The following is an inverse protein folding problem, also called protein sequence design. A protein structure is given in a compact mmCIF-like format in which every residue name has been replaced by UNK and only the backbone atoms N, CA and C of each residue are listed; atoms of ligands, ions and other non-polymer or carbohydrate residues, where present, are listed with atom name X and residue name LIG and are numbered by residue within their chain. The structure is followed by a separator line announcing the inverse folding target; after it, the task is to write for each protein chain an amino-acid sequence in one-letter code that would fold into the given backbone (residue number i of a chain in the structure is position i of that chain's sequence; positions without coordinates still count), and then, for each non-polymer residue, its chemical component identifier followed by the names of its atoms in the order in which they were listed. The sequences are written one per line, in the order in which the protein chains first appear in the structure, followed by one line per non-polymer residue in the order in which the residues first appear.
data_IF_978560246225
#
_entry.id   IF_978560246225
#
_cell.length_a   1.000
_cell.length_b   1.000
_cell.length_c   1.000
_cell.angle_alpha   90.00
_cell.angle_beta   90.00
_cell.angle_gamma   90.00
#
_symmetry.space_group_name_H-M   'P 1'
#
loop_
_entity.id
_entity.type
_entity.pdbx_description
1 polymer ?
#
# COMPACT_ATOMS: atom_id res chain seq x y z
N UNK A 1 -13.26 12.53 18.62
CA UNK A 1 -13.69 12.25 17.31
C UNK A 1 -14.64 11.23 17.01
N UNK A 2 -15.82 11.93 16.63
CA UNK A 2 -16.83 10.54 16.47
C UNK A 2 -16.67 10.00 15.21
N UNK A 3 -16.12 8.85 15.17
CA UNK A 3 -16.36 7.97 14.15
C UNK A 3 -17.20 7.66 13.49
N UNK A 4 -18.95 7.38 13.62
CA UNK A 4 -19.76 7.68 13.59
C UNK A 4 -19.92 8.55 12.32
N UNK A 5 -19.61 9.36 12.31
CA UNK A 5 -19.43 10.57 11.30
C UNK A 5 -18.57 10.29 10.22
N UNK A 6 -18.08 9.54 10.38
CA UNK A 6 -16.65 9.06 9.40
C UNK A 6 -16.93 8.41 8.28
N UNK A 7 -17.06 8.50 6.69
CA UNK A 7 -17.25 7.99 5.58
C UNK A 7 -15.97 6.81 4.97
N UNK A 8 -14.70 6.80 5.49
CA UNK A 8 -13.93 5.98 5.26
C UNK A 8 -12.89 6.20 6.39
N UNK A 9 -11.48 4.60 6.19
CA UNK A 9 -10.92 5.03 6.61
C UNK A 9 -9.67 5.79 5.75
N UNK A 10 -9.55 6.23 5.03
CA UNK A 10 -8.54 7.27 4.59
C UNK A 10 -9.36 8.78 5.29
N UNK A 11 -10.43 9.04 5.60
CA UNK A 11 -10.93 9.87 6.15
C UNK A 11 -10.36 10.32 8.10
N UNK A 12 -10.90 9.00 8.61
CA UNK A 12 -10.44 8.69 9.78
C UNK A 12 -8.76 9.19 9.87
N UNK A 13 -8.07 8.32 8.95
CA UNK A 13 -6.66 9.04 9.31
C UNK A 13 -6.18 10.38 8.90
N UNK A 14 -6.06 10.95 7.86
CA UNK A 14 -6.44 11.94 8.11
C UNK A 14 -6.42 13.41 8.90
N UNK A 15 -8.30 12.98 9.53
CA UNK A 15 -8.51 13.86 10.69
C UNK A 15 -7.82 13.62 12.01
N UNK A 16 -7.32 12.20 12.02
CA UNK A 16 -6.59 12.09 13.04
C UNK A 16 -4.93 12.69 13.39
N UNK A 17 -4.46 12.82 11.69
CA UNK A 17 -3.13 13.59 11.27
C UNK A 17 -3.37 15.39 11.95
N UNK A 18 -4.86 15.61 12.12
CA UNK A 18 -4.88 17.31 12.07
C UNK A 18 -4.89 17.43 13.61
N UNK A 19 -5.11 16.37 14.54
CA UNK A 19 -5.28 16.46 15.39
C UNK A 19 -3.75 16.00 16.90
N UNK A 20 -3.12 15.53 16.27
CA UNK A 20 -1.76 14.59 16.47
C UNK A 20 -0.71 15.26 16.28
N UNK A 21 0.37 15.84 17.29
CA UNK A 21 1.78 16.08 16.87
C UNK A 21 2.32 15.97 15.73
N UNK A 22 2.84 16.34 14.98
CA UNK A 22 3.71 15.68 13.72
C UNK A 22 4.86 15.07 14.08
N UNK A 23 5.71 15.55 14.90
CA UNK A 23 6.91 15.05 15.56
C UNK A 23 6.52 13.90 16.19
N UNK A 24 5.87 13.64 16.49
CA UNK A 24 5.24 12.02 17.46
C UNK A 24 5.45 11.31 16.80
N UNK A 25 6.24 9.95 17.64
CA UNK A 25 6.34 8.64 16.17
C UNK A 25 5.32 8.02 16.11
N UNK A 26 4.90 7.69 14.87
CA UNK A 26 4.16 6.45 14.42
C UNK A 26 4.57 5.16 14.09
N UNK A 27 5.47 5.17 12.91
CA UNK A 27 5.41 3.90 12.67
C UNK A 27 7.16 3.18 12.54
N UNK A 28 7.65 2.38 13.45
CA UNK A 28 8.56 2.07 13.73
C UNK A 28 8.71 0.43 13.42
N UNK A 29 10.52 0.27 13.01
CA UNK A 29 10.70 -1.24 13.05
C UNK A 29 10.96 -1.95 13.85
N UNK A 30 10.71 -3.24 13.95
CA UNK A 30 11.08 -4.04 15.10
C UNK A 30 12.81 -4.00 15.41
N UNK A 31 12.95 -4.07 14.29
CA UNK A 31 14.79 -4.17 13.91
C UNK A 31 15.73 -2.96 14.66
N UNK A 32 16.30 -3.17 15.37
CA UNK A 32 17.58 -2.22 15.71
C UNK A 32 18.31 -1.20 14.36
N UNK A 33 18.51 -0.29 14.99
CA UNK A 33 19.26 0.65 13.69
C UNK A 33 17.90 1.04 12.23
N UNK A 34 16.61 0.47 12.07
CA UNK A 34 16.09 1.16 11.40
C UNK A 34 15.48 2.64 11.62
N UNK A 35 14.98 3.25 10.53
CA UNK A 35 14.45 4.73 11.11
C UNK A 35 13.18 4.36 11.43
N UNK A 36 12.82 5.30 12.12
CA UNK A 36 11.52 5.59 12.94
C UNK A 36 10.62 6.70 12.19
N UNK A 37 9.26 6.77 11.40
CA UNK A 37 8.80 8.18 11.06
C UNK A 37 7.55 8.23 12.14
N UNK A 38 7.75 9.80 12.24
CA UNK A 38 6.68 10.41 12.53
C UNK A 38 5.20 10.39 12.19
N UNK A 39 4.26 11.27 12.47
CA UNK A 39 3.19 11.52 12.12
C UNK A 39 3.58 12.40 10.71
N UNK A 40 4.38 12.93 10.73
CA UNK A 40 4.44 14.15 9.51
C UNK A 40 4.83 13.65 8.18
N UNK A 41 6.06 12.64 8.87
CA UNK A 41 6.37 12.13 7.85
C UNK A 41 5.66 10.96 7.16
N UNK A 42 5.11 10.35 7.75
CA UNK A 42 4.24 9.14 7.01
C UNK A 42 3.42 9.93 6.20
N UNK A 43 2.26 10.55 6.89
CA UNK A 43 1.46 11.82 5.95
C UNK A 43 2.36 12.28 4.83
N UNK A 44 3.53 12.63 4.48
CA UNK A 44 4.18 13.68 3.52
C UNK A 44 4.17 12.00 2.76
N UNK A 45 4.72 11.41 2.83
CA UNK A 45 5.15 10.20 2.07
C UNK A 45 3.79 9.39 1.71
N UNK A 46 2.75 9.53 2.34
CA UNK A 46 1.03 9.02 1.72
C UNK A 46 1.18 9.69 0.35
N UNK A 47 0.81 11.29 1.03
CA UNK A 47 0.56 12.52 -0.10
C UNK A 47 1.52 12.17 -1.72
N UNK A 48 3.00 11.56 -1.58
CA UNK A 48 3.63 11.62 -2.60
C UNK A 48 3.64 10.62 -3.30
N UNK A 49 3.08 9.15 -2.66
CA UNK A 49 2.64 8.01 -3.07
C UNK A 49 1.72 7.80 -3.89
N UNK A 50 0.64 8.39 -3.36
CA UNK A 50 -0.75 8.44 -3.82
C UNK A 50 -0.81 9.41 -5.29
N UNK A 51 -0.14 11.07 -5.13
CA UNK A 51 0.19 11.86 -6.39
C UNK A 51 0.54 10.86 -7.46
N UNK A 52 1.65 9.81 -7.14
CA UNK A 52 2.09 8.90 -8.18
C UNK A 52 0.62 8.03 -8.64
N UNK A 53 0.08 7.05 -7.98
CA UNK A 53 -0.45 6.51 -8.25
C UNK A 53 -1.87 6.62 -8.80
N UNK A 54 -2.03 7.86 -8.36
CA UNK A 54 -3.18 8.56 -9.18
C UNK A 54 -3.34 8.82 -10.37
N UNK A 55 -1.83 8.98 -10.91
CA UNK A 55 -1.61 8.94 -12.50
C UNK A 55 -1.48 7.98 -12.98
N UNK A 56 -1.08 6.90 -12.42
CA UNK A 56 -1.31 5.15 -13.39
C UNK A 56 -2.39 4.59 -12.97
N UNK A 57 -3.49 4.86 -12.53
CA UNK A 57 -5.28 4.30 -12.00
C UNK A 57 -5.94 5.34 -12.24
N UNK A 58 -7.08 4.46 -12.34
CA UNK A 58 -8.89 5.29 -12.53
C UNK A 58 -9.50 4.95 -11.22
N UNK A 59 -10.51 5.72 -10.62
CA UNK A 59 -11.45 4.89 -9.63
C UNK A 59 -11.42 3.80 -9.44
N UNK A 60 -11.54 3.35 -8.56
CA UNK A 60 -12.30 1.57 -8.05
C UNK A 60 -10.84 0.49 -9.25
N UNK A 61 -9.47 1.33 -9.57
CA UNK A 61 -8.53 0.08 -10.04
C UNK A 61 -8.05 -0.90 -8.81
N UNK A 62 -8.02 -1.68 -8.85
CA UNK A 62 -7.44 -2.35 -8.14
C UNK A 62 -5.71 -2.53 -8.21
N UNK A 63 -5.26 -1.97 -6.95
CA UNK A 63 -3.44 -2.19 -6.90
C UNK A 63 -3.09 -3.08 -5.86
N UNK A 64 -2.55 -4.13 -6.24
CA UNK A 64 -1.73 -4.95 -5.23
C UNK A 64 -0.80 -4.98 -4.77
N UNK A 65 -0.83 -5.18 -3.59
CA UNK A 65 0.21 -4.97 -2.48
C UNK A 65 1.23 -6.03 -2.11
N UNK A 66 2.43 -6.49 -2.53
CA UNK A 66 3.14 -7.34 -2.10
C UNK A 66 4.55 -7.14 -1.50
N UNK A 67 4.20 -7.48 0.30
CA UNK A 67 5.53 -6.81 1.02
C UNK A 67 4.97 -7.44 2.42
N UNK A 68 6.22 -7.53 3.08
CA UNK A 68 6.65 -7.89 4.44
C UNK A 68 5.86 -7.06 5.20
N UNK A 69 5.66 -7.32 6.54
CA UNK A 69 4.65 -6.58 7.66
C UNK A 69 6.30 -5.81 7.68
N UNK A 70 5.72 -4.03 7.05
CA UNK A 70 6.79 -2.51 7.70
C UNK A 70 6.11 -1.27 7.41
N UNK A 71 6.68 -0.53 7.94
CA UNK A 71 6.22 0.80 7.67
C UNK A 71 5.63 1.29 6.29
N UNK A 72 6.13 0.94 5.57
CA UNK A 72 5.87 1.14 3.87
C UNK A 72 3.93 0.05 3.61
N UNK A 73 4.18 -0.75 4.62
CA UNK A 73 3.21 -1.51 3.95
C UNK A 73 2.01 -0.66 4.27
N UNK A 74 1.94 -0.08 4.99
CA UNK A 74 0.73 1.07 6.01
C UNK A 74 0.39 2.16 5.16
N UNK A 75 1.78 2.76 4.42
CA UNK A 75 1.70 3.62 3.87
C UNK A 75 1.21 3.38 2.14
N UNK A 76 1.58 2.96 2.25
CA UNK A 76 1.55 2.06 0.14
C UNK A 76 -0.33 1.72 0.64
N UNK A 77 -1.04 1.00 2.23
CA UNK A 77 -2.25 0.87 1.72
C UNK A 77 -3.24 1.73 1.74
N UNK A 78 -2.77 2.95 2.49
CA UNK A 78 -3.33 4.08 2.87
C UNK A 78 -3.41 5.10 1.34
N UNK A 79 -2.43 5.35 0.83
CA UNK A 79 -1.99 5.66 -0.56
C UNK A 79 -2.56 5.20 -1.77
N UNK A 80 -2.88 4.12 -1.79
CA UNK A 80 -3.71 3.69 -2.93
C UNK A 80 -5.28 3.82 -2.61
N UNK A 81 -5.95 4.10 -1.12
CA UNK A 81 -6.95 4.14 -1.11
C UNK A 81 -7.42 5.52 -1.10
N UNK A 82 -6.09 6.42 -0.75
CA UNK A 82 -6.48 8.10 -1.41
C UNK A 82 -6.37 8.51 -2.33
N UNK A 83 -5.96 7.37 -3.63
CA UNK A 83 -5.55 7.70 -4.84
C UNK A 83 -7.07 7.30 -5.30
N UNK A 84 -7.81 6.69 -4.91
CA UNK A 84 -9.26 5.85 -5.08
C UNK A 84 -9.11 5.33 -5.42
N UNK A 85 -8.06 4.04 -5.59
CA UNK A 85 -7.87 2.88 -6.13
C UNK A 85 -8.22 1.80 -4.54
N UNK A 86 -8.26 0.82 -5.19
CA UNK A 86 -8.99 -0.69 -4.17
C UNK A 86 -7.26 -1.06 -3.77
N UNK A 87 -7.38 -1.07 -2.19
CA UNK A 87 -6.00 -2.02 -2.07
C UNK A 87 -6.47 -3.13 -1.94
N UNK A 88 -5.33 -4.43 -2.18
CA UNK A 88 -5.27 -5.59 -2.39
C UNK A 88 -4.43 -6.19 -1.74
N UNK A 89 -4.34 -6.14 -0.45
CA UNK A 89 -2.82 -6.93 0.45
C UNK A 89 -2.71 -8.26 0.35
N UNK A 90 -1.63 -8.60 -0.25
CA UNK A 90 -1.23 -9.92 -0.05
C UNK A 90 0.07 -10.61 0.79
N UNK A 91 -0.26 -11.90 1.16
CA UNK A 91 0.74 -12.57 1.66
C UNK A 91 2.07 -12.69 1.22
N UNK A 92 3.12 -12.62 1.82
CA UNK A 92 4.56 -12.92 1.17
C UNK A 92 4.90 -14.38 1.37
N UNK A 93 4.03 -15.18 1.75
CA UNK A 93 3.96 -16.81 1.96
C UNK A 93 3.33 -17.35 0.86
N UNK A 94 2.83 -16.75 -0.03
CA UNK A 94 1.50 -17.62 -0.68
C UNK A 94 2.78 -18.55 -1.52
N UNK A 95 1.94 -19.64 -2.24
CA UNK A 95 2.71 -20.39 -3.13
C UNK A 95 2.65 -19.92 -4.58
N UNK A 96 3.52 -19.96 -5.15
CA UNK A 96 3.23 -19.63 -6.49
C UNK A 96 1.91 -19.35 -7.60
N UNK A 97 1.27 -20.54 -7.64
CA UNK A 97 -0.23 -21.07 -7.74
C UNK A 97 -1.17 -20.16 -7.04
N UNK A 98 -1.01 -20.00 -6.33
CA UNK A 98 -1.95 -18.62 -5.51
C UNK A 98 -1.57 -17.37 -5.79
N UNK A 99 -0.59 -17.25 -6.32
CA UNK A 99 -0.49 -15.76 -6.77
C UNK A 99 -0.51 -15.56 -8.36
N UNK A 100 -0.43 -16.67 -8.97
CA UNK A 100 -1.05 -17.07 -10.43
C UNK A 100 -2.68 -16.52 -9.87
N UNK A 101 -3.28 -17.33 -9.21
CA UNK A 101 -4.45 -17.41 -9.04
C UNK A 101 -4.77 -15.73 -8.85
N UNK A 102 -4.44 -14.75 -7.87
CA UNK A 102 -5.02 -13.76 -7.13
C UNK A 102 -4.88 -13.41 -8.38
N UNK A 103 -3.63 -12.85 -9.10
CA UNK A 103 -3.15 -11.75 -9.97
C UNK A 103 -4.43 -12.11 -11.14
N UNK A 104 -5.27 -12.93 -11.70
CA UNK A 104 -6.25 -13.41 -12.85
C UNK A 104 -7.24 -13.33 -12.27
N UNK A 105 -7.75 -13.38 -10.86
CA UNK A 105 -8.78 -12.86 -10.16
C UNK A 105 -8.85 -11.61 -10.04
N UNK A 106 -7.69 -11.32 -9.65
CA UNK A 106 -8.06 -9.31 -8.96
C UNK A 106 -7.72 -8.50 -10.43
N UNK A 107 -6.46 -8.79 -11.51
CA UNK A 107 -6.24 -8.18 -12.23
C UNK A 107 -5.82 -6.97 -12.39
N UNK A 108 -5.22 -6.54 -11.42
CA UNK A 108 -4.40 -5.41 -10.85
C UNK A 108 -3.96 -4.27 -11.84
N UNK A 109 -4.49 -3.19 -11.93
CA UNK A 109 -3.84 -2.03 -12.77
C UNK A 109 -2.44 -1.97 -12.42
N UNK A 110 -1.97 -1.82 -11.35
CA UNK A 110 -0.65 -1.74 -10.85
C UNK A 110 -0.26 -2.74 -10.01
N UNK A 111 1.03 -3.49 -9.42
CA UNK A 111 1.40 -4.23 -8.22
C UNK A 111 2.01 -3.38 -7.25
N UNK A 112 2.68 -3.26 -6.17
CA UNK A 112 3.62 -2.22 -5.49
C UNK A 112 4.19 -3.59 -4.79
N UNK A 113 5.80 -3.57 -4.84
CA UNK A 113 6.26 -4.73 -4.07
C UNK A 113 7.47 -4.13 -2.96
N UNK A 114 8.02 -4.83 -2.15
CA UNK A 114 8.32 -3.52 -0.88
C UNK A 114 10.08 -4.04 -1.31
N UNK A 115 10.52 -5.27 -2.51
CA UNK A 115 11.98 -5.48 -2.94
C UNK A 115 12.13 -6.56 -4.06
N UNK A 116 13.03 -6.42 -4.86
CA UNK A 116 13.11 -7.01 -5.73
C UNK A 116 13.06 -8.87 -5.75
N UNK A 117 13.09 -9.48 -4.15
CA UNK A 117 12.97 -10.25 -3.53
C UNK A 117 11.18 -10.64 -4.07
N UNK A 118 10.29 -10.07 -3.77
CA UNK A 118 9.15 -10.12 -3.63
C UNK A 118 8.69 -10.13 -5.18
N UNK A 119 9.22 -9.18 -6.03
CA UNK A 119 9.11 -9.03 -7.67
C UNK A 119 9.21 -10.14 -8.27
N UNK A 120 10.49 -11.35 -8.02
CA UNK A 120 10.77 -12.09 -8.68
C UNK A 120 9.94 -13.67 -8.14
N UNK A 121 8.88 -13.20 -7.72
CA UNK A 121 8.16 -14.33 -7.26
C UNK A 121 6.84 -14.01 -8.17
N UNK A 122 6.74 -13.21 -8.91
CA UNK A 122 5.83 -12.95 -9.36
C UNK A 122 5.75 -12.58 -11.21
N UNK A 123 7.06 -12.06 -11.48
CA UNK A 123 7.19 -11.44 -12.26
C UNK A 123 6.93 -12.40 -13.64
N UNK A 124 7.63 -13.99 -13.19
CA UNK A 124 7.67 -14.78 -14.52
C UNK A 124 6.07 -15.56 -14.37
N UNK A 125 5.05 -15.07 -13.85
CA UNK A 125 3.40 -15.94 -14.27
C UNK A 125 3.62 -15.52 -15.13
N UNK A 126 2.39 -16.11 -16.04
CA UNK A 126 1.96 -16.43 -16.89
C UNK A 126 0.90 -14.65 -17.36
N UNK A 127 0.20 -14.61 -15.97
CA UNK A 127 -0.04 -13.19 -16.36
C UNK A 127 0.27 -11.94 -17.31
N UNK A 128 2.07 -12.12 -16.39
CA UNK A 128 2.94 -11.14 -17.38
C UNK A 128 2.76 -11.47 -19.00
N UNK A 129 2.63 -12.40 -19.37
CA UNK A 129 2.75 -12.73 -20.86
C UNK A 129 1.89 -11.68 -21.63
N UNK A 130 2.55 -10.38 -21.70
CA UNK A 130 1.86 -9.72 -22.70
C UNK A 130 2.31 -9.97 -24.15
N UNK A 131 1.60 -11.33 -25.02
CA UNK A 131 2.07 -11.37 -26.11
C UNK A 131 0.88 -10.83 -26.67
N UNK A 132 0.83 -9.87 -26.92
CA UNK A 132 -0.25 -8.90 -28.14
C UNK A 132 0.65 -7.53 -28.72
#
# INVERSE_FOLDING_TARGET
MEINKLNSLVELYFKKCDEVDKKKPFLEWLKPGKPTYNWGDVRERIFKLSSKIKTLINEGDRCLILSENRPYWLIADIAVMNAGGISVPIFTTYAESDYNYILNDCDPEIIIVSNNDQFKKINHLPFFDVTS
#
